data_IF_129530862471
#
_entry.id   IF_129530862471
#
_cell.length_a   1.000
_cell.length_b   1.000
_cell.length_c   1.000
_cell.angle_alpha   90.00
_cell.angle_beta   90.00
_cell.angle_gamma   90.00
#
_symmetry.space_group_name_H-M   'P 1'
#
loop_
_entity.id
_entity.type
_entity.pdbx_description
1 polymer ?
#
# COMPACT_ATOMS: atom_id res chain seq x y z
N UNK A 1 25.19 -15.81 30.04
CA UNK A 1 25.69 -16.61 28.91
C UNK A 1 25.09 -18.15 28.60
N UNK A 2 24.10 -17.84 28.00
CA UNK A 2 23.81 -19.12 26.45
C UNK A 2 23.49 -18.95 25.22
N UNK A 3 24.75 -19.29 24.51
CA UNK A 3 24.22 -19.79 23.34
C UNK A 3 23.98 -18.50 22.26
N UNK A 4 25.11 -18.25 21.42
CA UNK A 4 25.05 -17.80 19.79
C UNK A 4 24.71 -18.70 19.35
N UNK A 5 23.43 -18.33 18.64
CA UNK A 5 23.06 -19.12 17.29
C UNK A 5 24.19 -18.75 16.17
N UNK A 6 24.64 -19.14 15.53
CA UNK A 6 25.93 -18.90 14.49
C UNK A 6 24.92 -19.09 12.89
N UNK A 7 25.35 -18.05 12.13
CA UNK A 7 25.01 -17.75 10.59
C UNK A 7 23.29 -17.50 10.48
N UNK A 8 22.75 -16.77 10.31
CA UNK A 8 22.10 -16.54 8.85
C UNK A 8 22.62 -16.00 7.74
N UNK A 9 23.02 -16.12 7.03
CA UNK A 9 23.53 -15.24 5.54
C UNK A 9 23.09 -13.79 5.94
N UNK A 10 23.28 -13.09 6.01
CA UNK A 10 23.26 -11.19 5.92
C UNK A 10 22.41 -11.43 4.53
N UNK A 11 20.93 -11.82 4.59
CA UNK A 11 19.91 -11.05 3.96
C UNK A 11 19.62 -9.81 3.15
N UNK A 12 20.67 -9.85 1.72
CA UNK A 12 21.03 -8.82 1.15
C UNK A 12 20.10 -8.07 0.30
N UNK A 13 19.26 -7.26 1.31
CA UNK A 13 17.78 -7.05 0.28
C UNK A 13 18.83 -5.08 -0.48
N UNK A 14 18.72 -4.98 -1.97
CA UNK A 14 18.49 -3.99 -2.28
C UNK A 14 17.81 -3.94 -3.15
N UNK A 15 17.71 -2.11 -3.05
CA UNK A 15 16.37 -1.20 -4.17
C UNK A 15 17.25 -1.42 -5.43
N UNK A 16 16.15 -2.31 -6.55
CA UNK A 16 16.86 -1.51 -7.47
C UNK A 16 16.02 -0.72 -8.53
N UNK A 17 16.43 -0.65 -9.42
CA UNK A 17 16.21 0.43 -10.79
C UNK A 17 14.49 -0.56 -11.38
N UNK A 18 13.63 -0.75 -11.63
CA UNK A 18 12.84 -1.51 -12.30
C UNK A 18 12.78 -0.33 -13.45
N UNK A 19 11.45 -1.08 -14.27
CA UNK A 19 10.59 -0.63 -15.96
C UNK A 19 10.75 0.80 -15.58
N UNK A 20 10.46 1.66 -16.81
CA UNK A 20 10.11 3.16 -16.62
C UNK A 20 9.07 2.97 -16.64
N UNK A 21 8.07 4.12 -16.04
CA UNK A 21 6.68 4.10 -15.57
C UNK A 21 6.37 5.34 -16.25
N UNK A 22 7.29 6.23 -16.23
CA UNK A 22 6.60 7.43 -16.98
C UNK A 22 7.87 8.84 -16.93
N UNK A 23 8.16 9.41 -18.70
CA UNK A 23 8.83 10.57 -18.39
C UNK A 23 10.28 10.53 -17.01
N UNK A 24 11.08 9.00 -17.49
CA UNK A 24 12.50 9.10 -17.06
C UNK A 24 12.04 8.98 -15.08
N UNK A 25 10.84 8.24 -14.64
CA UNK A 25 10.17 7.70 -13.40
C UNK A 25 10.76 6.33 -13.74
N UNK A 26 11.45 5.68 -12.80
CA UNK A 26 11.44 4.29 -12.77
C UNK A 26 11.03 3.61 -11.68
N UNK A 27 10.68 2.48 -11.43
CA UNK A 27 10.08 1.58 -10.36
C UNK A 27 10.88 1.26 -9.76
N UNK A 28 11.05 1.54 -7.84
CA UNK A 28 11.52 0.93 -6.96
C UNK A 28 11.57 -0.37 -6.31
N UNK A 29 11.98 -1.38 -6.79
CA UNK A 29 12.00 -2.82 -6.32
C UNK A 29 13.09 -3.20 -5.14
N UNK A 30 12.43 -3.96 -4.49
CA UNK A 30 13.44 -4.31 -3.46
C UNK A 30 13.27 -5.98 -3.95
N UNK A 31 14.67 -6.16 -4.13
CA UNK A 31 15.28 -7.54 -4.42
C UNK A 31 16.23 -8.15 -3.46
N UNK A 32 15.84 -9.70 -3.33
CA UNK A 32 16.40 -10.24 -2.53
C UNK A 32 17.17 -11.48 -3.04
N UNK A 33 18.54 -11.46 -3.45
CA UNK A 33 19.50 -11.97 -3.62
C UNK A 33 19.57 -12.45 -5.01
N UNK A 34 19.47 -11.24 -5.74
CA UNK A 34 18.62 -11.18 -7.64
C UNK A 34 16.95 -11.59 -7.56
N UNK A 35 16.76 -11.96 -6.84
CA UNK A 35 14.62 -12.36 -6.77
C UNK A 35 14.18 -10.86 -6.69
N UNK A 36 13.52 -10.25 -7.27
CA UNK A 36 12.35 -9.28 -6.48
C UNK A 36 11.17 -10.06 -6.10
N UNK A 37 11.31 -9.06 -5.03
CA UNK A 37 10.64 -9.55 -3.42
C UNK A 37 9.15 -8.81 -3.51
N UNK A 38 9.78 -7.07 -3.75
CA UNK A 38 8.19 -6.49 -3.68
C UNK A 38 8.90 -4.99 -4.58
N UNK A 39 7.53 -4.30 -4.32
CA UNK A 39 7.86 -3.08 -5.52
C UNK A 39 7.25 -2.21 -4.34
N UNK A 40 7.57 -0.63 -4.25
CA UNK A 40 7.09 0.09 -3.48
C UNK A 40 5.86 1.26 -4.37
N UNK A 41 4.79 1.14 -3.68
CA UNK A 41 3.71 1.62 -4.40
C UNK A 41 3.62 2.79 -5.64
N UNK A 42 2.41 3.09 -6.23
CA UNK A 42 2.79 4.24 -7.06
C UNK A 42 1.53 4.70 -7.14
N UNK A 43 0.58 3.67 -6.33
CA UNK A 43 -1.08 4.25 -5.76
C UNK A 43 -1.21 4.41 -4.53
N UNK A 44 -1.84 5.82 -3.98
CA UNK A 44 -1.91 5.86 -2.56
C UNK A 44 -3.20 6.26 -2.32
N UNK A 45 -3.43 6.58 -1.19
CA UNK A 45 -4.89 7.04 -0.69
C UNK A 45 -5.08 8.35 0.38
N UNK A 46 -5.70 9.39 0.18
CA UNK A 46 -5.98 10.21 1.49
C UNK A 46 -7.50 10.89 0.56
N UNK A 47 -7.80 11.39 2.01
CA UNK A 47 -9.43 12.26 2.35
C UNK A 47 -9.39 13.45 1.30
N UNK A 48 -10.11 14.16 0.68
CA UNK A 48 -10.75 15.36 -0.06
C UNK A 48 -11.74 15.38 0.04
N UNK A 49 -12.12 16.86 1.11
CA UNK A 49 -13.19 17.12 1.44
C UNK A 49 -14.64 15.67 1.84
N UNK A 50 -14.04 14.92 2.62
CA UNK A 50 -15.05 13.79 3.55
C UNK A 50 -15.10 12.56 1.60
N UNK A 51 -14.34 12.34 1.07
CA UNK A 51 -14.15 11.79 -0.51
C UNK A 51 -12.91 11.10 -0.16
N UNK A 52 -12.82 9.88 -0.80
CA UNK A 52 -11.42 9.01 -0.77
C UNK A 52 -10.98 9.02 -2.16
N UNK A 53 -9.85 9.93 -2.01
CA UNK A 53 -9.08 9.73 -3.88
C UNK A 53 -8.02 8.59 -3.77
N UNK A 54 -8.10 7.93 -4.94
CA UNK A 54 -6.97 7.03 -5.20
C UNK A 54 -6.31 7.54 -6.42
N UNK A 55 -4.82 7.59 -6.08
CA UNK A 55 -4.04 8.48 -6.69
C UNK A 55 -2.76 7.65 -7.44
N UNK A 56 -2.18 7.96 -8.53
CA UNK A 56 -1.13 7.54 -9.37
C UNK A 56 -0.38 8.58 -8.72
N UNK A 57 0.93 8.60 -8.16
CA UNK A 57 1.94 9.57 -8.21
C UNK A 57 2.73 9.35 -9.31
N UNK A 58 2.37 9.04 -9.76
CA UNK A 58 3.45 8.79 -11.58
C UNK A 58 2.47 9.23 -12.61
N UNK A 59 1.12 9.28 -12.84
CA UNK A 59 0.46 9.55 -13.57
C UNK A 59 -0.29 10.60 -13.25
N UNK A 60 -0.27 11.07 -12.31
CA UNK A 60 -1.12 12.16 -11.67
C UNK A 60 -2.38 11.97 -11.64
N UNK A 61 -3.12 10.61 -12.04
CA UNK A 61 -4.51 10.74 -12.48
C UNK A 61 -4.87 10.34 -10.76
N UNK A 62 -5.80 10.64 -11.04
CA UNK A 62 -7.19 10.52 -9.26
C UNK A 62 -8.40 10.31 -9.69
N UNK A 63 -8.65 9.27 -8.83
CA UNK A 63 -10.23 8.81 -8.64
C UNK A 63 -10.82 8.96 -7.12
N UNK A 64 -12.15 9.19 -7.72
CA UNK A 64 -12.76 10.26 -6.69
C UNK A 64 -13.33 8.83 -6.07
N UNK A 65 -13.82 8.24 -5.23
CA UNK A 65 -14.98 7.24 -4.78
C UNK A 65 -15.76 8.24 -3.36
N UNK A 66 -17.04 7.56 -4.09
CA UNK A 66 -17.99 8.37 -3.78
C UNK A 66 -18.25 7.90 -2.11
N UNK A 67 -19.20 8.67 -1.89
CA UNK A 67 -19.15 8.69 0.33
C UNK A 67 -20.28 6.68 0.13
N UNK A 68 -20.73 7.03 -0.58
CA UNK A 68 -21.75 5.58 -0.39
C UNK A 68 -21.38 3.96 -1.13
N UNK A 69 -19.88 4.42 -1.22
CA UNK A 69 -18.39 3.18 -1.54
C UNK A 69 -17.83 3.81 -0.47
N UNK A 70 -17.72 3.90 0.50
CA UNK A 70 -16.66 3.32 1.56
C UNK A 70 -16.07 3.07 2.70
N UNK A 71 -16.79 1.23 1.75
CA UNK A 71 -16.59 0.56 2.22
C UNK A 71 -16.23 -0.52 1.38
N UNK A 72 -15.64 -1.63 2.07
CA UNK A 72 -14.38 -2.06 1.76
C UNK A 72 -14.62 -3.56 1.98
N UNK A 73 -14.61 -4.34 1.06
CA UNK A 73 -14.98 -6.22 1.30
C UNK A 73 -13.28 -6.53 0.63
N UNK A 74 -13.25 -7.94 1.07
CA UNK A 74 -11.93 -8.48 0.68
C UNK A 74 -12.57 -9.50 -1.38
N UNK A 75 -11.96 -9.40 -1.91
CA UNK A 75 -12.17 -9.87 -2.97
C UNK A 75 -10.56 -10.72 -3.68
N UNK A 76 -11.04 -11.31 -4.31
CA UNK A 76 -9.76 -12.28 -4.72
C UNK A 76 -9.81 -12.59 -6.77
N UNK A 77 -9.20 -11.27 -7.01
CA UNK A 77 -9.05 -11.28 -8.27
C UNK A 77 -8.49 -12.13 -8.99
N UNK A 78 -8.42 -13.00 -10.39
CA UNK A 78 -8.01 -14.08 -10.83
C UNK A 78 -6.81 -14.90 -10.31
N UNK A 79 -6.52 -15.48 -10.12
CA UNK A 79 -4.95 -15.69 -9.48
C UNK A 79 -4.35 -15.11 -8.67
N UNK A 80 -5.03 -13.80 -8.33
CA UNK A 80 -4.21 -12.73 -7.40
C UNK A 80 -4.21 -13.24 -6.11
N UNK A 81 -3.53 -12.30 -5.14
CA UNK A 81 -3.77 -12.46 -3.30
C UNK A 81 -5.48 -11.62 -3.11
N UNK A 82 -5.41 -12.35 -1.96
CA UNK A 82 -6.36 -11.17 -1.37
C UNK A 82 -6.48 -9.98 -1.35
N UNK A 83 -7.46 -9.04 -1.96
CA UNK A 83 -7.25 -7.50 -2.19
C UNK A 83 -7.89 -6.78 -1.48
N UNK A 84 -8.84 -5.73 -1.50
CA UNK A 84 -9.88 -4.72 -0.70
C UNK A 84 -10.43 -4.25 -1.93
N UNK A 85 -11.45 -4.42 -2.20
CA UNK A 85 -12.45 -3.33 -3.57
C UNK A 85 -13.03 -2.59 -2.61
N UNK A 86 -12.91 -1.56 -3.36
CA UNK A 86 -14.17 -0.30 -2.78
C UNK A 86 -15.75 -0.64 -2.81
N UNK A 87 -16.66 -0.61 -2.26
CA UNK A 87 -18.15 -1.08 -1.90
C UNK A 87 -19.08 -0.32 -1.52
N UNK A 88 -20.59 -0.58 -1.68
CA UNK A 88 -20.92 -0.18 -1.09
C UNK A 88 -21.90 -0.65 0.18
N UNK A 89 -22.73 -0.13 0.93
CA UNK A 89 -23.12 -1.13 2.03
C UNK A 89 -23.51 -2.50 1.81
N UNK A 90 -24.51 -2.25 0.83
CA UNK A 90 -24.90 -4.07 0.32
C UNK A 90 -23.67 -4.82 -0.63
N UNK A 91 -22.66 -4.23 -0.75
CA UNK A 91 -21.29 -5.07 -1.18
C UNK A 91 -21.20 -5.03 -2.41
N UNK A 92 -22.06 -3.83 -3.54
CA UNK A 92 -21.85 -4.14 -4.83
C UNK A 92 -20.52 -3.33 -5.04
N UNK A 93 -19.21 -3.74 -5.93
CA UNK A 93 -17.81 -2.77 -5.79
C UNK A 93 -17.97 -1.72 -7.15
N UNK A 94 -17.39 -0.69 -6.43
CA UNK A 94 -17.36 0.52 -7.18
C UNK A 94 -17.28 0.78 -8.63
N UNK A 95 -15.90 -0.10 -8.70
CA UNK A 95 -15.42 0.01 -10.30
C UNK A 95 -16.57 -1.00 -11.04
N UNK A 96 -16.86 -2.15 -10.62
CA UNK A 96 -18.03 -3.14 -11.12
C UNK A 96 -19.43 -2.08 -11.67
N UNK A 97 -19.96 -1.70 -10.48
CA UNK A 97 -21.16 -0.51 -10.95
C UNK A 97 -20.67 0.45 -11.43
N UNK A 98 -19.66 1.10 -12.29
CA UNK A 98 -18.63 1.79 -13.01
C UNK A 98 -18.33 1.39 -14.34
N UNK A 99 -17.97 0.39 -14.54
CA UNK A 99 -17.78 -0.25 -15.98
C UNK A 99 -17.83 0.16 -16.93
N UNK A 100 -19.24 0.73 -17.68
CA UNK A 100 -19.76 1.08 -18.52
C UNK A 100 -19.87 2.73 -18.75
N UNK A 101 -19.16 2.95 -17.65
CA UNK A 101 -18.78 4.52 -17.47
C UNK A 101 -17.73 5.09 -17.98
N UNK A 102 -17.71 6.03 -19.36
CA UNK A 102 -16.72 6.46 -19.67
C UNK A 102 -15.55 6.81 -19.48
N UNK A 103 -15.68 7.81 -17.74
CA UNK A 103 -14.72 8.16 -16.88
C UNK A 103 -13.91 7.09 -16.38
N UNK A 104 -14.36 5.63 -16.36
CA UNK A 104 -14.11 4.46 -15.48
C UNK A 104 -13.60 3.55 -16.02
N UNK A 105 -14.08 3.51 -17.17
CA UNK A 105 -14.16 2.01 -18.13
C UNK A 105 -12.60 1.42 -18.44
N UNK A 106 -11.28 2.44 -18.20
CA UNK A 106 -10.17 2.83 -18.97
C UNK A 106 -9.42 2.73 -17.99
N UNK A 107 -9.83 2.14 -16.31
CA UNK A 107 -8.70 2.74 -14.94
C UNK A 107 -8.13 1.61 -14.94
N UNK A 108 -7.00 1.72 -14.61
CA UNK A 108 -5.79 0.05 -14.32
C UNK A 108 -6.58 -0.10 -13.08
N UNK A 109 -6.32 -2.02 -13.18
CA UNK A 109 -6.63 -2.38 -11.96
C UNK A 109 -5.88 -2.23 -10.53
N UNK A 110 -4.97 -1.81 -10.78
CA UNK A 110 -3.54 -0.93 -9.65
C UNK A 110 -4.40 0.26 -9.20
N UNK A 111 -5.88 0.65 -9.48
CA UNK A 111 -6.25 1.75 -8.90
C UNK A 111 -7.54 1.32 -8.12
N UNK A 112 -8.15 -0.33 -8.96
CA UNK A 112 -9.25 -0.38 -8.67
C UNK A 112 -9.37 -1.33 -6.84
N UNK A 113 -8.07 -2.03 -6.51
CA UNK A 113 -7.97 -2.48 -5.66
C UNK A 113 -6.85 -2.25 -4.62
N UNK A 114 -7.21 -2.32 -2.99
CA UNK A 114 -6.30 -2.10 -2.36
C UNK A 114 -5.38 -3.24 -1.74
N UNK A 115 -3.77 -2.89 -2.25
CA UNK A 115 -3.27 -4.00 -1.88
C UNK A 115 -2.97 -4.16 -0.63
N UNK A 116 -2.94 -5.19 0.34
CA UNK A 116 -2.62 -4.88 2.09
C UNK A 116 -1.27 -4.85 2.66
N UNK A 117 -0.33 -4.51 1.29
CA UNK A 117 1.39 -3.71 2.45
C UNK A 117 1.18 -2.45 1.94
N UNK A 118 -0.21 -1.91 1.38
CA UNK A 118 -0.98 -0.45 1.41
C UNK A 118 -1.49 0.00 2.75
N UNK A 119 -1.50 -1.10 3.40
CA UNK A 119 -2.25 -1.14 4.98
C UNK A 119 -1.07 -1.00 6.05
N UNK A 120 -1.08 0.20 6.51
CA UNK A 120 -0.29 0.15 7.59
C UNK A 120 -1.02 -0.39 9.29
N UNK A 121 -1.44 -1.52 9.17
CA UNK A 121 -1.62 -2.18 10.51
C UNK A 121 -1.85 -1.96 11.20
N UNK A 122 -2.61 -2.05 11.91
CA UNK A 122 -2.79 -1.81 13.85
C UNK A 122 -2.66 -3.05 14.48
N UNK A 123 -3.08 -4.26 13.90
CA UNK A 123 -3.20 -5.55 13.62
C UNK A 123 -2.85 -6.51 12.65
N UNK A 124 -2.62 -7.77 13.05
CA UNK A 124 -2.43 -8.47 11.78
C UNK A 124 -3.49 -8.74 11.25
N UNK A 125 -3.56 -7.90 10.41
CA UNK A 125 -5.07 -8.47 9.29
C UNK A 125 -4.66 -9.59 8.47
N UNK A 126 -5.31 -10.68 8.58
CA UNK A 126 -5.33 -11.57 7.29
C UNK A 126 -6.42 -11.51 6.45
N UNK A 127 -6.31 -10.67 5.46
CA UNK A 127 -7.44 -10.60 4.12
C UNK A 127 -8.06 -11.82 4.08
N UNK A 128 -7.43 -13.21 3.18
CA UNK A 128 -8.22 -14.45 3.66
C UNK A 128 -9.12 -14.85 4.69
N UNK A 129 -8.91 -14.74 5.73
CA UNK A 129 -9.82 -15.10 6.70
C UNK A 129 -11.42 -13.96 6.50
N UNK A 130 -11.38 -12.71 5.61
CA UNK A 130 -12.49 -12.20 5.47
C UNK A 130 -12.83 -11.96 3.56
N UNK A 131 -12.19 -13.73 3.10
CA UNK A 131 -13.04 -13.47 1.85
C UNK A 131 -14.08 -14.20 1.70
N UNK A 132 -15.20 -13.24 1.75
CA UNK A 132 -16.73 -13.01 1.62
C UNK A 132 -16.86 -12.08 0.59
N UNK A 133 -18.76 -12.09 0.21
CA UNK A 133 -19.06 -10.88 -0.86
C UNK A 133 -19.50 -9.50 0.14
N UNK A 134 -19.89 -9.82 1.26
CA UNK A 134 -19.99 -8.65 2.05
C UNK A 134 -19.14 -7.43 2.79
N UNK A 135 -18.84 -6.10 3.12
CA UNK A 135 -18.69 -5.33 3.26
C UNK A 135 -17.73 -5.87 4.89
N UNK A 136 -16.68 -5.44 5.28
CA UNK A 136 -16.15 -5.73 6.40
C UNK A 136 -15.76 -4.95 7.05
N UNK A 137 -14.87 -3.71 6.50
CA UNK A 137 -14.44 -2.80 6.45
C UNK A 137 -15.00 -1.25 6.08
N UNK A 138 -14.96 -0.41 6.68
CA UNK A 138 -15.46 1.09 6.56
C UNK A 138 -14.25 1.93 6.55
N UNK A 139 -14.24 3.00 5.61
CA UNK A 139 -12.76 3.57 5.07
C UNK A 139 -13.31 4.99 5.79
N UNK A 140 -12.60 5.97 6.45
CA UNK A 140 -13.24 6.97 6.61
C UNK A 140 -12.10 7.97 7.07
N UNK A 141 -12.22 9.60 7.80
CA UNK A 141 -11.27 10.07 8.00
C UNK A 141 -10.74 9.32 9.31
N UNK A 142 -9.93 9.17 9.96
CA UNK A 142 -9.79 9.27 11.39
C UNK A 142 -9.78 10.03 12.17
N UNK A 143 -10.38 10.58 13.62
CA UNK A 143 -10.61 11.32 14.58
C UNK A 143 -9.52 12.07 14.61
N UNK A 144 -7.66 11.55 14.35
CA UNK A 144 -6.93 12.35 14.69
C UNK A 144 -6.25 12.71 13.15
N UNK A 145 -7.28 12.53 12.26
CA UNK A 145 -6.41 12.88 10.74
C UNK A 145 -6.68 13.78 10.44
N UNK A 146 -5.47 14.71 11.14
CA UNK A 146 -5.24 15.96 10.72
C UNK A 146 -4.86 16.24 8.86
N UNK A 147 -3.93 15.21 8.55
CA UNK A 147 -3.37 14.99 7.08
C UNK A 147 -4.07 14.33 6.05
N UNK A 148 -5.43 14.35 6.12
CA UNK A 148 -6.23 13.84 5.24
C UNK A 148 -6.06 11.70 5.04
N UNK A 149 -5.04 11.42 6.04
CA UNK A 149 -5.10 10.02 6.21
C UNK A 149 -6.57 9.16 6.54
N UNK A 150 -6.70 7.88 5.50
CA UNK A 150 -8.05 7.41 5.84
C UNK A 150 -7.66 6.41 6.45
N UNK A 151 -8.60 6.13 7.84
CA UNK A 151 -9.04 5.03 8.46
C UNK A 151 -9.69 3.85 8.53
N UNK A 152 -8.92 2.74 8.55
CA UNK A 152 -9.83 1.64 8.38
C UNK A 152 -10.33 0.98 9.40
N UNK A 153 -11.90 0.55 10.17
CA UNK A 153 -12.67 -0.06 10.83
C UNK A 153 -13.29 -1.16 10.19
N UNK A 154 -13.24 -2.17 11.21
CA UNK A 154 -14.25 -3.29 11.01
C UNK A 154 -15.78 -2.83 11.49
N UNK A 155 -16.33 -3.73 10.66
CA UNK A 155 -18.00 -3.39 10.72
C UNK A 155 -18.37 -4.18 12.40
N UNK A 156 -19.02 -3.43 12.91
CA UNK A 156 -19.54 -4.24 13.53
C UNK A 156 -21.41 -3.77 13.82
N UNK A 157 -21.76 -5.07 14.59
CA UNK A 157 -23.44 -4.63 14.38
C UNK A 157 -24.13 -3.63 14.67
N UNK A 158 -23.70 -2.62 15.32
CA UNK A 158 -23.65 -1.17 16.04
C UNK A 158 -23.02 0.00 15.21
N UNK A 159 -22.44 -0.42 13.82
CA UNK A 159 -21.68 0.64 13.31
C UNK A 159 -20.03 0.67 13.06
N UNK A 160 -19.44 1.61 13.50
CA UNK A 160 -17.95 1.76 13.21
C UNK A 160 -17.47 0.51 14.80
N UNK A 161 -16.77 0.08 14.37
CA UNK A 161 -15.96 -1.29 15.20
C UNK A 161 -14.38 -0.44 15.02
N UNK A 162 -13.85 -1.23 15.54
CA UNK A 162 -12.55 -1.00 16.00
C UNK A 162 -11.62 -0.58 14.81
N UNK A 163 -10.75 0.50 15.13
CA UNK A 163 -9.52 0.87 13.92
C UNK A 163 -8.25 -0.67 13.59
N UNK A 164 -8.46 -1.15 12.73
CA UNK A 164 -7.56 -2.14 12.07
C UNK A 164 -6.19 -1.93 11.30
N UNK A 165 -6.41 -0.20 10.59
CA UNK A 165 -5.24 0.06 9.90
C UNK A 165 -5.80 1.53 9.47
N UNK A 166 -4.47 1.87 8.60
CA UNK A 166 -4.50 3.44 7.80
C UNK A 166 -4.00 3.07 6.72
N UNK A 167 -4.73 3.40 5.64
CA UNK A 167 -4.13 3.33 4.24
C UNK A 167 -3.19 4.09 4.13
N UNK A 168 -2.19 3.57 3.45
CA UNK A 168 -0.80 4.14 2.73
C UNK A 168 -1.00 5.47 1.94
N UNK A 169 0.08 6.69 1.80
CA UNK A 169 -0.06 7.72 0.85
C UNK A 169 1.39 7.70 1.25
N UNK A 170 1.96 6.69 0.55
CA UNK A 170 3.43 6.62 0.25
C UNK A 170 3.83 6.13 -1.17
N UNK A 171 5.53 6.95 -1.60
CA UNK A 171 5.64 6.53 -2.56
C UNK A 171 7.09 6.70 -2.56
N UNK A 172 7.84 5.31 -3.82
CA UNK A 172 9.29 5.76 -3.72
C UNK A 172 8.97 5.18 -5.33
N UNK A 173 10.15 5.92 -6.19
CA UNK A 173 10.49 5.58 -7.36
C UNK A 173 11.88 6.33 -7.84
N UNK A 174 12.67 5.67 -8.70
CA UNK A 174 14.08 5.77 -8.99
C UNK A 174 13.81 7.40 -10.13
N UNK A 175 14.42 8.20 -10.49
CA UNK A 175 14.84 9.28 -11.31
C UNK A 175 15.63 9.00 -12.09
N UNK A 176 15.74 9.37 -13.33
CA UNK A 176 16.51 9.02 -14.66
C UNK A 176 18.28 9.33 -14.47
N UNK A 177 18.48 9.41 -13.27
CA UNK A 177 19.90 9.87 -12.41
C UNK A 177 20.33 8.52 -11.35
N UNK A 178 19.18 7.83 -11.14
CA UNK A 178 19.87 6.45 -10.34
C UNK A 178 19.50 7.14 -9.41
N UNK A 179 19.16 7.90 -9.05
CA UNK A 179 18.25 8.72 -7.24
C UNK A 179 17.49 8.32 -6.61
N UNK A 180 17.23 7.71 -5.90
CA UNK A 180 15.84 7.05 -5.42
C UNK A 180 15.24 8.60 -4.24
N UNK A 181 13.91 8.72 -5.20
CA UNK A 181 12.73 9.49 -4.19
C UNK A 181 11.86 8.65 -3.20
N UNK A 182 11.59 9.03 -2.31
CA UNK A 182 10.87 8.95 -1.65
C UNK A 182 9.70 9.50 -0.47
N UNK A 183 8.58 9.84 -0.87
CA UNK A 183 7.82 10.84 -0.66
C UNK A 183 6.60 9.89 0.90
N UNK A 184 6.43 10.61 1.66
CA UNK A 184 4.96 10.43 2.46
C UNK A 184 3.92 11.71 2.86
N UNK A 185 3.02 11.55 1.59
CA UNK A 185 1.96 12.73 1.65
C UNK A 185 1.29 12.89 3.36
N UNK A 186 1.15 11.64 4.07
CA UNK A 186 0.57 11.90 5.14
C UNK A 186 1.40 12.72 6.26
N UNK A 187 2.58 13.08 6.00
CA UNK A 187 3.63 13.98 6.41
C UNK A 187 4.00 15.22 5.85
N UNK A 188 4.09 15.28 4.88
CA UNK A 188 4.57 16.34 3.57
C UNK A 188 5.76 16.17 3.34
N UNK A 189 6.33 14.84 3.65
CA UNK A 189 7.76 14.79 3.79
C UNK A 189 8.34 14.34 2.42
N UNK A 190 9.17 15.18 1.42
CA UNK A 190 10.01 14.13 0.26
C UNK A 190 11.52 14.17 0.90
N UNK A 191 11.98 13.12 0.57
CA UNK A 191 13.79 12.69 1.00
C UNK A 191 14.29 12.15 -0.33
N UNK A 192 15.29 11.69 -0.80
CA UNK A 192 16.51 11.85 -1.79
C UNK A 192 17.44 11.13 -1.29
N UNK A 193 17.51 9.95 -1.59
CA UNK A 193 18.66 8.90 -1.59
C UNK A 193 19.62 8.62 -2.66
N UNK A 194 20.77 8.17 -2.12
CA UNK A 194 21.69 7.71 -2.47
C UNK A 194 21.67 6.20 -2.61
N UNK A 195 21.55 5.35 -3.50
CA UNK A 195 20.85 4.07 -3.07
C UNK A 195 21.96 3.00 -2.00
N UNK A 196 23.07 3.53 -3.04
CA UNK A 196 24.98 2.97 -2.41
C UNK A 196 25.36 3.67 -1.16
N UNK A 197 24.15 4.56 -0.46
CA UNK A 197 24.54 4.49 1.08
C UNK A 197 23.32 4.00 1.94
N UNK A 198 22.22 3.46 1.48
CA UNK A 198 21.11 3.24 2.32
C UNK A 198 20.92 1.32 2.36
N UNK A 199 20.46 0.93 3.25
CA UNK A 199 20.36 -0.36 3.72
C UNK A 199 18.94 -0.86 3.80
N UNK A 200 18.70 -1.79 3.19
CA UNK A 200 16.92 -2.08 3.36
C UNK A 200 17.04 -3.39 4.20
N UNK A 201 16.44 -3.29 5.42
CA UNK A 201 16.13 -4.88 6.09
C UNK A 201 14.79 -4.99 6.37
N UNK A 202 14.69 -6.37 6.88
CA UNK A 202 13.49 -6.79 6.57
C UNK A 202 13.16 -7.30 8.32
N UNK A 203 12.03 -6.75 8.97
CA UNK A 203 11.41 -7.91 9.76
C UNK A 203 10.35 -8.32 9.57
N UNK A 204 10.44 -9.91 9.39
CA UNK A 204 9.31 -10.97 9.48
C UNK A 204 8.48 -10.93 10.69
N UNK A 205 7.60 -10.15 10.62
CA UNK A 205 6.31 -10.27 11.17
C UNK A 205 5.74 -11.72 11.38
N UNK A 206 5.09 -12.64 12.49
CA UNK A 206 4.88 -13.74 12.31
C UNK A 206 3.65 -13.94 11.42
N UNK A 207 3.48 -13.38 10.58
CA UNK A 207 2.18 -13.47 9.39
C UNK A 207 2.80 -12.80 8.52
N UNK A 208 2.70 -13.15 7.24
CA UNK A 208 2.78 -12.88 5.72
C UNK A 208 2.84 -11.46 5.05
N UNK A 209 2.86 -10.55 6.25
CA UNK A 209 3.63 -9.14 5.58
C UNK A 209 5.14 -8.77 6.44
N UNK A 210 5.78 -8.77 5.22
CA UNK A 210 7.43 -8.75 5.99
C UNK A 210 7.03 -6.97 5.87
N UNK A 211 7.55 -6.46 6.93
CA UNK A 211 8.09 -4.81 6.77
C UNK A 211 9.07 -4.60 6.54
N UNK A 212 9.55 -3.67 5.37
CA UNK A 212 10.73 -3.35 4.78
C UNK A 212 11.08 -1.94 5.66
N UNK A 213 12.22 -1.68 5.83
CA UNK A 213 13.12 -0.83 6.25
C UNK A 213 13.99 -0.56 5.95
N UNK A 214 13.86 1.10 5.32
CA UNK A 214 15.09 1.83 4.82
C UNK A 214 15.54 2.46 5.89
N UNK A 215 17.03 2.34 5.56
CA UNK A 215 17.86 2.79 6.83
C UNK A 215 18.91 3.60 6.42
N UNK A 216 19.42 5.19 6.82
CA UNK A 216 20.26 5.71 5.99
C UNK A 216 21.01 6.46 7.31
N UNK A 217 22.56 6.16 7.82
CA UNK A 217 23.13 6.53 9.30
C UNK A 217 21.70 5.55 10.46
N UNK A 218 21.46 6.95 10.93
CA UNK A 218 20.86 6.84 12.87
C UNK A 218 18.84 7.06 11.71
N UNK A 219 18.73 7.68 10.87
CA UNK A 219 17.18 7.51 10.35
C UNK A 219 16.95 6.19 9.65
N UNK A 220 15.68 6.00 10.10
CA UNK A 220 15.30 4.56 9.79
C UNK A 220 13.81 4.74 9.42
N UNK A 221 12.97 4.55 7.92
CA UNK A 221 11.81 4.32 7.39
C UNK A 221 11.36 3.45 7.35
N UNK A 222 10.14 3.08 7.92
CA UNK A 222 9.08 1.51 7.31
C UNK A 222 8.64 2.36 6.14
N UNK A 223 8.63 1.28 4.80
CA UNK A 223 8.57 1.25 3.89
C UNK A 223 6.82 0.01 4.15
N UNK A 224 6.41 0.83 3.08
CA UNK A 224 4.85 0.16 2.91
C UNK A 224 5.34 -0.32 1.45
N UNK A 225 5.22 -1.74 1.62
CA UNK A 225 5.36 -2.41 0.17
C UNK A 225 4.34 -2.98 -0.55
N UNK A 226 3.91 -2.95 -1.80
CA UNK A 226 3.53 -4.25 -2.68
C UNK A 226 4.57 -5.37 -3.01
N UNK A 227 4.39 -6.43 -2.04
CA UNK A 227 5.10 -8.11 -2.19
C UNK A 227 4.43 -8.27 -3.49
N UNK A 228 5.42 -8.78 -3.80
CA UNK A 228 5.69 -10.10 -5.09
C UNK A 228 5.41 -11.33 -4.46
N UNK A 229 4.42 -12.35 -5.26
CA UNK A 229 4.46 -13.98 -4.79
C UNK A 229 5.83 -14.13 -5.13
N UNK A 230 6.03 -14.91 -4.16
CA UNK A 230 7.20 -16.09 -4.38
C UNK A 230 6.67 -17.39 -4.76
#
# INVERSE_FOLDING_TARGET
MIKSGTHNTQQNFVLEQGQELSDGIYEAKIVLNGKHVATLPEVGYHMLDDVIVVRNHITKNEVKIPRDFHYLKTVKPDNDDHKLAFCNFLGNEFFEHKKYDPQYHGISDKHKFVNSGSIKNTRDLKLNEYAHYTPRFFAAAGPESQNYAIDLFELAEKGKGEKVGTLADEFGYFESNGQLKYHNYHEEKEHVYDPSKVNIEMAQMKNINSEFYLMEGDNTITLHTIPELF
#
